data_IF_873511328998
#
_entry.id   IF_873511328998
#
_cell.length_a   1.000
_cell.length_b   1.000
_cell.length_c   1.000
_cell.angle_alpha   90.00
_cell.angle_beta   90.00
_cell.angle_gamma   90.00
#
_symmetry.space_group_name_H-M   'P 1'
#
loop_
_entity.id
_entity.type
_entity.pdbx_description
1 polymer ?
#
# COMPACT_ATOMS: atom_id res chain seq x y z
N UNK A 1 -59.23 48.91 32.26
CA UNK A 1 -57.74 48.46 32.46
C UNK A 1 -57.09 47.65 31.62
N UNK A 2 -56.51 47.74 30.44
CA UNK A 2 -55.95 46.99 30.06
C UNK A 2 -54.04 47.02 29.62
N UNK A 3 -53.24 46.26 30.55
CA UNK A 3 -52.12 46.45 30.88
C UNK A 3 -51.45 45.37 29.76
N UNK A 4 -51.41 46.42 28.39
CA UNK A 4 -50.13 45.64 27.48
C UNK A 4 -48.66 45.78 28.40
N UNK A 5 -48.34 44.25 27.86
CA UNK A 5 -47.20 43.94 28.18
C UNK A 5 -46.28 43.81 26.80
N UNK A 6 -45.54 44.88 26.99
CA UNK A 6 -44.23 44.89 25.83
C UNK A 6 -42.97 43.49 25.68
N UNK A 7 -43.14 42.58 24.77
CA UNK A 7 -42.15 41.48 24.81
C UNK A 7 -41.02 42.39 24.20
N UNK A 8 -39.82 42.05 25.40
CA UNK A 8 -38.41 42.35 24.66
C UNK A 8 -37.63 41.80 23.41
N UNK A 9 -37.86 41.94 21.90
CA UNK A 9 -36.99 41.34 21.32
C UNK A 9 -36.05 40.81 21.35
N UNK A 10 -35.62 39.17 21.21
CA UNK A 10 -34.35 39.03 21.29
C UNK A 10 -33.59 38.93 20.00
N UNK A 11 -32.86 39.48 19.63
CA UNK A 11 -32.04 39.52 18.77
C UNK A 11 -31.29 37.79 19.07
N UNK A 12 -31.53 37.06 18.11
CA UNK A 12 -30.88 36.16 17.88
C UNK A 12 -29.53 36.70 17.29
N UNK A 13 -28.08 36.82 17.60
CA UNK A 13 -27.27 36.98 16.55
C UNK A 13 -26.25 35.63 16.40
N UNK A 14 -26.75 35.20 14.97
CA UNK A 14 -26.10 33.82 14.29
C UNK A 14 -24.58 34.11 14.43
N UNK A 15 -24.30 33.14 15.05
CA UNK A 15 -22.68 32.97 15.47
C UNK A 15 -22.22 33.02 13.68
N UNK A 16 -21.12 33.97 13.58
CA UNK A 16 -20.36 33.85 12.15
C UNK A 16 -19.77 33.33 12.59
N UNK A 17 -19.25 31.91 11.20
CA UNK A 17 -18.55 31.00 10.76
C UNK A 17 -17.19 31.70 10.41
N UNK A 18 -16.17 31.53 11.38
CA UNK A 18 -15.00 32.28 10.75
C UNK A 18 -14.38 31.40 10.10
N UNK A 19 -14.29 31.84 8.71
CA UNK A 19 -13.20 30.76 7.23
C UNK A 19 -12.35 30.78 8.30
N UNK A 20 -11.90 29.37 8.22
CA UNK A 20 -10.71 28.90 9.05
C UNK A 20 -9.45 28.84 7.47
N UNK A 21 -9.14 29.71 6.93
CA UNK A 21 -8.57 29.82 6.03
C UNK A 21 -6.89 28.43 6.10
N UNK A 22 -7.59 27.76 4.72
CA UNK A 22 -6.76 26.89 4.46
C UNK A 22 -5.24 27.12 4.41
N UNK A 23 -3.97 26.77 5.16
CA UNK A 23 -3.01 26.68 4.78
C UNK A 23 -2.34 25.67 2.85
N UNK A 24 -2.76 27.03 2.11
CA UNK A 24 -2.27 26.51 0.47
C UNK A 24 -1.25 26.05 1.12
N UNK A 25 -0.99 24.89 -0.09
CA UNK A 25 0.56 24.69 -0.82
C UNK A 25 1.83 24.18 0.58
N UNK A 26 1.51 22.59 0.60
CA UNK A 26 2.55 21.93 0.38
C UNK A 26 2.77 21.71 -1.07
N UNK A 27 4.00 22.23 -1.21
CA UNK A 27 4.61 21.41 -2.84
C UNK A 27 4.81 19.99 -3.08
N UNK A 28 3.61 20.07 -4.06
CA UNK A 28 3.64 18.48 -5.18
C UNK A 28 5.00 18.41 -6.08
N UNK A 29 5.91 17.88 -4.77
CA UNK A 29 6.91 17.22 -5.12
C UNK A 29 6.11 15.68 -5.95
N UNK A 30 6.72 15.51 -7.41
CA UNK A 30 6.30 14.67 -7.89
C UNK A 30 6.98 13.94 -7.45
N UNK A 31 6.69 12.43 -7.23
CA UNK A 31 7.41 11.21 -6.45
C UNK A 31 7.53 10.10 -7.47
N UNK A 32 8.20 10.60 -8.46
CA UNK A 32 8.76 9.93 -9.38
C UNK A 32 10.43 9.92 -9.56
N UNK A 33 10.79 8.56 -8.28
CA UNK A 33 12.21 8.39 -7.83
C UNK A 33 11.96 7.25 -7.46
N UNK A 34 12.10 6.05 -7.50
CA UNK A 34 12.69 4.92 -7.01
C UNK A 34 12.84 3.82 -7.74
N UNK A 35 13.69 4.14 -9.17
CA UNK A 35 13.61 3.30 -10.09
C UNK A 35 14.92 2.53 -9.22
N UNK A 36 14.93 1.81 -8.54
CA UNK A 36 16.50 0.92 -7.69
C UNK A 36 16.62 -0.56 -8.26
N UNK A 37 17.20 0.08 -9.72
CA UNK A 37 18.42 -0.51 -10.53
C UNK A 37 19.14 -1.04 -9.55
N UNK A 38 19.15 -2.24 -8.70
CA UNK A 38 20.66 -2.67 -8.21
C UNK A 38 21.62 -3.15 -8.79
N UNK A 39 22.64 -2.22 -9.25
CA UNK A 39 23.51 -1.98 -9.73
C UNK A 39 24.93 -2.59 -9.02
N UNK A 40 24.96 -4.50 -9.39
CA UNK A 40 25.89 -4.94 -8.71
C UNK A 40 27.01 -4.81 -9.12
N UNK A 41 27.73 -4.41 -8.17
CA UNK A 41 29.26 -3.74 -8.73
C UNK A 41 30.27 -5.30 -8.31
N UNK A 42 30.30 -5.68 -9.66
CA UNK A 42 31.81 -7.05 -9.83
C UNK A 42 32.85 -6.36 -9.16
N UNK A 43 33.35 -6.89 -7.92
CA UNK A 43 34.85 -6.72 -7.49
C UNK A 43 35.37 -7.75 -8.30
N UNK A 44 36.34 -7.46 -8.69
CA UNK A 44 37.65 -7.93 -9.45
C UNK A 44 38.46 -8.78 -7.99
N UNK A 45 38.59 -9.68 -8.37
CA UNK A 45 39.31 -10.46 -7.24
C UNK A 45 40.62 -10.87 -8.64
N UNK A 46 42.01 -10.74 -7.88
CA UNK A 46 43.17 -11.05 -8.29
C UNK A 46 43.48 -12.90 -8.68
N UNK A 47 44.20 -12.55 -9.80
CA UNK A 47 44.57 -14.26 -10.02
C UNK A 47 46.04 -14.44 -8.97
N UNK A 48 46.08 -15.52 -8.07
CA UNK A 48 46.77 -16.32 -8.00
C UNK A 48 47.26 -17.08 -8.30
N UNK A 49 48.19 -17.64 -9.63
CA UNK A 49 48.73 -18.70 -10.15
C UNK A 49 49.40 -19.63 -8.77
N UNK A 50 48.83 -20.65 -8.29
CA UNK A 50 50.38 -22.17 -7.89
C UNK A 50 49.49 -23.40 -8.82
N UNK A 51 50.67 -24.09 -9.49
CA UNK A 51 51.03 -25.27 -9.34
C UNK A 51 50.68 -26.36 -9.11
N UNK A 52 50.26 -27.33 -9.06
CA UNK A 52 50.65 -28.77 -8.97
C UNK A 52 49.97 -29.77 -9.36
N UNK A 53 50.50 -30.68 -10.18
CA UNK A 53 50.86 -32.46 -10.52
C UNK A 53 49.34 -32.93 -10.19
N UNK A 54 49.32 -33.79 -11.09
CA UNK A 54 48.03 -35.13 -11.22
C UNK A 54 47.95 -35.84 -10.08
N UNK A 55 46.66 -35.90 -9.54
CA UNK A 55 46.32 -37.45 -9.41
C UNK A 55 44.66 -38.22 -9.81
N UNK A 56 45.28 -39.08 -10.64
CA UNK A 56 44.16 -40.18 -10.65
C UNK A 56 43.08 -40.46 -10.59
N UNK A 57 42.21 -40.80 -11.83
CA UNK A 57 40.84 -40.97 -11.88
C UNK A 57 40.39 -42.02 -11.51
N UNK A 58 39.47 -42.00 -10.48
CA UNK A 58 38.54 -43.43 -10.39
C UNK A 58 36.95 -42.48 -10.96
N UNK A 59 36.91 -43.24 -11.37
CA UNK A 59 35.14 -43.13 -12.46
C UNK A 59 34.00 -42.56 -11.28
N UNK A 60 33.61 -41.80 -11.68
CA UNK A 60 32.20 -41.83 -10.84
C UNK A 60 30.96 -41.31 -12.26
N UNK A 61 30.03 -42.33 -11.94
CA UNK A 61 28.90 -42.28 -13.56
C UNK A 61 28.48 -41.31 -13.24
N UNK A 62 27.93 -40.84 -14.69
CA UNK A 62 27.52 -39.90 -15.22
C UNK A 62 25.89 -39.11 -14.14
N UNK A 63 25.91 -38.68 -13.76
CA UNK A 63 24.74 -37.80 -13.29
C UNK A 63 24.13 -37.17 -13.88
N UNK A 64 23.56 -37.85 -15.35
CA UNK A 64 22.38 -37.68 -16.05
C UNK A 64 21.19 -37.77 -15.75
N UNK A 65 20.24 -37.03 -14.95
CA UNK A 65 18.65 -37.67 -14.65
C UNK A 65 18.56 -36.80 -13.34
N UNK A 66 18.66 -35.72 -12.84
CA UNK A 66 17.64 -35.03 -11.92
C UNK A 66 16.91 -34.15 -12.66
N UNK A 67 15.66 -34.68 -12.52
CA UNK A 67 14.60 -33.55 -12.28
C UNK A 67 14.47 -32.24 -13.47
N UNK A 68 14.32 -32.30 -14.34
CA UNK A 68 13.68 -31.14 -15.01
C UNK A 68 12.45 -30.69 -14.24
N UNK A 69 12.05 -29.74 -13.59
CA UNK A 69 11.45 -28.94 -12.79
C UNK A 69 10.07 -28.53 -13.84
N UNK A 70 8.48 -29.42 -13.26
CA UNK A 70 7.64 -29.52 -13.89
C UNK A 70 7.63 -27.94 -14.64
N UNK A 71 7.07 -27.71 -15.92
CA UNK A 71 7.08 -26.95 -16.72
C UNK A 71 5.93 -25.68 -16.26
N UNK A 72 6.29 -24.86 -15.76
CA UNK A 72 4.95 -24.19 -15.20
C UNK A 72 3.66 -24.02 -15.66
N UNK A 73 2.75 -23.70 -15.10
CA UNK A 73 1.39 -23.89 -15.78
C UNK A 73 1.21 -23.26 -16.94
N UNK A 74 0.45 -23.39 -18.09
CA UNK A 74 0.70 -22.22 -19.30
C UNK A 74 -0.50 -21.72 -18.84
N UNK A 75 -0.36 -19.88 -18.98
CA UNK A 75 -1.25 -19.12 -18.27
C UNK A 75 -0.82 -18.51 -16.74
N UNK A 76 0.22 -18.50 -15.78
CA UNK A 76 0.47 -17.63 -15.32
C UNK A 76 1.38 -16.64 -15.59
N UNK A 77 0.98 -15.19 -15.92
CA UNK A 77 1.08 -14.37 -15.78
C UNK A 77 2.95 -13.83 -15.22
N UNK A 78 3.55 -13.95 -15.88
CA UNK A 78 4.98 -13.27 -15.09
C UNK A 78 4.63 -12.35 -13.76
N UNK A 79 4.68 -12.44 -13.07
CA UNK A 79 4.48 -11.40 -11.74
C UNK A 79 5.16 -9.99 -12.39
N UNK A 80 5.84 -10.05 -13.06
CA UNK A 80 6.97 -8.40 -13.31
C UNK A 80 5.95 -7.90 -14.32
N UNK A 81 5.26 -8.77 -15.72
CA UNK A 81 4.63 -7.93 -16.34
C UNK A 81 3.34 -7.22 -15.85
N UNK A 82 2.66 -8.20 -15.20
CA UNK A 82 1.34 -7.78 -14.53
C UNK A 82 1.61 -6.21 -13.40
N UNK A 83 2.91 -6.42 -12.65
CA UNK A 83 3.29 -4.79 -12.07
C UNK A 83 3.48 -4.02 -13.30
N UNK A 84 4.19 -4.44 -14.53
CA UNK A 84 4.48 -3.28 -15.43
C UNK A 84 3.19 -2.82 -16.22
N UNK A 85 2.14 -3.59 -16.21
CA UNK A 85 1.02 -3.43 -17.05
C UNK A 85 -0.18 -2.20 -15.67
N UNK A 86 -0.21 -2.83 -14.62
CA UNK A 86 -1.14 -2.25 -13.22
C UNK A 86 0.11 -0.63 -13.22
N UNK A 87 1.01 -0.46 -13.58
CA UNK A 87 1.89 0.84 -13.29
C UNK A 87 1.71 1.73 -14.45
N UNK A 88 1.56 1.45 -15.92
CA UNK A 88 0.96 1.94 -16.94
C UNK A 88 -0.75 2.09 -17.37
N UNK A 89 -1.38 1.53 -16.25
CA UNK A 89 -3.12 1.48 -16.06
C UNK A 89 -3.07 3.30 -16.05
N UNK A 90 -3.90 4.05 -16.61
CA UNK A 90 -4.10 5.62 -16.86
C UNK A 90 -5.67 5.42 -15.88
N UNK A 91 -6.33 4.28 -15.98
CA UNK A 91 -7.83 4.83 -15.25
C UNK A 91 -8.20 3.71 -14.60
N UNK A 92 -9.57 4.11 -13.46
CA UNK A 92 -9.87 3.02 -12.80
C UNK A 92 -10.34 2.15 -12.94
N UNK A 93 -11.23 2.27 -14.50
CA UNK A 93 -11.86 1.08 -14.93
C UNK A 93 -10.66 -0.08 -15.58
N UNK A 94 -9.71 0.17 -15.95
CA UNK A 94 -7.75 -0.87 -16.38
C UNK A 94 -7.72 -1.14 -15.52
N UNK A 95 -7.29 -0.49 -14.31
CA UNK A 95 -6.80 -1.05 -13.47
C UNK A 95 -7.56 -2.17 -12.35
N UNK A 96 -9.27 -1.76 -12.50
CA UNK A 96 -10.10 -3.02 -11.79
C UNK A 96 -9.95 -4.44 -12.75
N UNK A 97 -10.27 -3.88 -14.02
CA UNK A 97 -9.84 -5.46 -15.22
C UNK A 97 -9.04 -6.00 -14.87
N UNK A 98 -7.97 -5.48 -14.83
CA UNK A 98 -6.63 -6.26 -14.62
C UNK A 98 -6.99 -6.99 -13.17
N UNK A 99 -6.90 -6.14 -12.19
CA UNK A 99 -7.36 -6.69 -10.93
C UNK A 99 -8.49 -8.22 -10.90
N UNK A 100 -9.34 -8.08 -11.43
CA UNK A 100 -10.60 -8.93 -11.89
C UNK A 100 -9.63 -10.15 -12.73
N UNK A 101 -9.28 -10.16 -13.79
CA UNK A 101 -8.78 -10.95 -15.13
C UNK A 101 -7.43 -11.49 -14.86
N UNK A 102 -6.63 -11.24 -13.37
CA UNK A 102 -5.37 -11.46 -12.93
C UNK A 102 -5.82 -12.00 -11.18
N UNK A 103 -6.93 -12.59 -10.48
CA UNK A 103 -7.35 -12.17 -9.62
C UNK A 103 -6.71 -12.95 -8.72
N UNK A 104 -6.68 -14.59 -9.42
CA UNK A 104 -5.69 -15.61 -8.73
C UNK A 104 -4.39 -15.28 -9.07
N UNK A 105 -3.71 -14.85 -9.89
CA UNK A 105 -2.04 -14.29 -9.81
C UNK A 105 -1.88 -13.04 -9.00
N UNK A 106 -2.31 -12.37 -8.43
CA UNK A 106 -2.40 -11.31 -7.82
C UNK A 106 -1.62 -11.80 -6.10
N UNK A 107 -0.59 -11.04 -6.21
CA UNK A 107 0.44 -10.99 -4.75
C UNK A 107 0.05 -9.72 -4.14
N UNK A 108 0.81 -9.66 -3.09
CA UNK A 108 1.22 -8.31 -1.96
C UNK A 108 1.69 -7.44 -2.58
N UNK A 109 2.68 -7.06 -3.58
CA UNK A 109 2.87 -6.39 -4.26
C UNK A 109 2.06 -5.74 -5.42
N UNK A 110 1.36 -7.02 -5.81
CA UNK A 110 0.11 -6.16 -7.14
C UNK A 110 -0.72 -5.79 -6.36
N UNK A 111 -1.56 -5.82 -5.26
CA UNK A 111 -2.71 -5.56 -4.50
C UNK A 111 -2.24 -3.86 -3.46
N UNK A 112 -0.83 -3.81 -3.52
CA UNK A 112 -0.32 -2.70 -2.67
C UNK A 112 -0.58 -1.40 -4.39
N UNK A 113 -0.19 -1.65 -5.00
CA UNK A 113 0.18 -1.33 -6.77
C UNK A 113 -1.24 -0.79 -6.77
N UNK A 114 -1.89 -1.65 -6.87
CA UNK A 114 -3.31 -1.17 -7.44
C UNK A 114 -3.89 -0.34 -6.22
N UNK A 115 -3.91 -0.05 -4.99
CA UNK A 115 -4.45 0.73 -4.56
C UNK A 115 -3.83 1.84 -4.39
N UNK A 116 -2.58 2.12 -4.37
CA UNK A 116 -1.78 3.25 -4.65
C UNK A 116 -2.14 4.06 -6.10
N UNK A 117 -2.35 3.55 -7.39
CA UNK A 117 -3.11 3.85 -8.06
C UNK A 117 -4.32 4.41 -8.09
N UNK A 118 -5.21 3.66 -7.78
CA UNK A 118 -6.61 3.54 -7.60
C UNK A 118 -6.67 5.42 -6.74
N UNK A 119 -6.00 4.95 -5.48
CA UNK A 119 -5.79 6.33 -4.53
C UNK A 119 -5.61 7.53 -5.50
N UNK A 120 -4.64 7.64 -6.61
CA UNK A 120 -4.77 8.64 -7.73
C UNK A 120 -5.57 9.24 -8.99
N UNK A 121 -6.96 7.89 -8.85
CA UNK A 121 -8.13 7.84 -9.76
C UNK A 121 -9.22 9.01 -8.83
N UNK A 122 -9.70 10.11 -9.68
CA UNK A 122 -10.80 10.88 -8.80
C UNK A 122 -12.26 10.00 -9.19
N UNK A 123 -12.72 8.88 -9.96
CA UNK A 123 -13.79 8.85 -10.31
C UNK A 123 -13.74 6.69 -9.65
N UNK A 124 -13.05 6.48 -8.44
CA UNK A 124 -12.63 5.28 -8.24
C UNK A 124 -13.61 4.86 -6.94
N UNK A 125 -14.38 6.57 -6.49
CA UNK A 125 -15.68 5.67 -5.50
C UNK A 125 -16.96 5.86 -6.44
N UNK A 126 -16.49 5.87 -7.85
CA UNK A 126 -18.20 5.80 -8.49
C UNK A 126 -19.00 4.76 -8.34
N UNK A 127 -20.52 4.38 -8.66
CA UNK A 127 -21.01 3.61 -8.10
C UNK A 127 -21.14 2.52 -9.31
N UNK A 128 -20.61 2.49 -10.15
CA UNK A 128 -19.95 1.63 -11.52
C UNK A 128 -19.41 0.67 -10.97
N UNK A 129 -17.82 1.06 -10.53
CA UNK A 129 -16.96 0.76 -9.93
C UNK A 129 -16.97 -0.28 -8.50
N UNK A 130 -18.36 -0.21 -7.89
CA UNK A 130 -18.50 -1.24 -6.56
C UNK A 130 -18.45 -2.41 -6.10
N UNK A 131 -19.13 -3.11 -7.40
CA UNK A 131 -18.26 -4.89 -7.42
C UNK A 131 -17.51 -5.35 -7.15
N UNK A 132 -16.47 -4.56 -8.35
CA UNK A 132 -14.99 -5.08 -8.46
C UNK A 132 -14.09 -4.18 -7.42
N UNK A 133 -14.25 -3.10 -7.11
CA UNK A 133 -13.63 -2.31 -5.80
C UNK A 133 -14.19 -3.60 -4.30
N UNK A 134 -15.24 -4.01 -4.61
CA UNK A 134 -15.72 -4.90 -3.23
C UNK A 134 -14.87 -6.35 -3.29
N UNK A 135 -14.23 -6.75 -4.46
CA UNK A 135 -13.66 -8.21 -4.83
C UNK A 135 -12.54 -7.82 -5.10
N UNK A 136 -11.66 -6.78 -5.16
CA UNK A 136 -10.64 -6.28 -4.81
C UNK A 136 -10.14 -5.93 -3.31
N UNK A 137 -10.99 -5.24 -2.38
CA UNK A 137 -11.18 -5.70 -0.94
C UNK A 137 -11.13 -6.84 -0.56
N UNK A 138 -11.77 -7.57 -0.76
CA UNK A 138 -11.52 -8.98 -0.27
C UNK A 138 -11.02 -9.84 -0.79
N UNK A 139 -10.21 -10.14 -1.90
CA UNK A 139 -8.81 -10.46 -2.43
C UNK A 139 -7.54 -9.62 -1.32
N UNK A 140 -7.15 -8.17 -1.00
CA UNK A 140 -6.30 -7.60 -0.43
C UNK A 140 -6.41 -8.25 0.75
N UNK A 141 -7.42 -8.18 1.76
CA UNK A 141 -7.52 -8.96 2.79
C UNK A 141 -6.95 -10.41 2.79
N UNK A 142 -7.39 -11.10 2.04
CA UNK A 142 -6.86 -12.49 1.88
C UNK A 142 -4.58 -12.32 1.52
N UNK A 143 -4.81 -10.79 1.07
CA UNK A 143 -3.34 -11.17 1.00
C UNK A 143 -2.45 -10.02 2.04
N UNK A 144 -3.19 -9.68 3.06
CA UNK A 144 -2.29 -9.00 4.12
C UNK A 144 -1.32 -9.34 5.03
N UNK A 145 -1.15 -10.45 5.37
CA UNK A 145 -0.66 -11.16 6.12
C UNK A 145 1.05 -11.01 5.39
N UNK A 146 0.92 -11.30 3.93
CA UNK A 146 2.13 -11.36 2.91
C UNK A 146 2.91 -9.94 2.63
N UNK A 147 1.91 -8.95 3.31
CA UNK A 147 2.62 -7.71 2.59
C UNK A 147 3.13 -6.90 4.06
N UNK A 148 4.38 -6.08 3.54
CA UNK A 148 5.49 -5.54 4.33
C UNK A 148 4.96 -4.35 4.60
N UNK A 149 6.25 -3.71 5.40
CA UNK A 149 5.84 -2.19 5.53
C UNK A 149 5.21 -1.32 4.72
N UNK A 150 5.99 -1.52 3.50
CA UNK A 150 5.88 -0.54 2.37
C UNK A 150 4.60 -0.88 1.47
N UNK A 151 3.98 -2.00 1.69
CA UNK A 151 2.90 -2.78 1.20
C UNK A 151 1.63 -2.36 1.85
N UNK A 152 1.99 -2.66 2.87
CA UNK A 152 0.77 -2.11 3.74
C UNK A 152 0.13 -0.60 4.15
N UNK A 153 1.30 0.21 3.72
CA UNK A 153 1.38 1.92 3.73
C UNK A 153 0.67 2.15 2.52
N UNK A 154 1.27 1.75 1.26
CA UNK A 154 0.44 1.93 0.66
C UNK A 154 -0.74 1.52 0.19
N UNK A 155 -1.47 0.42 0.86
CA UNK A 155 -2.82 -0.27 0.98
C UNK A 155 -3.40 0.55 2.02
N UNK A 156 -3.26 0.78 3.07
CA UNK A 156 -3.74 2.21 3.73
C UNK A 156 -4.09 3.38 3.24
N UNK A 157 -3.01 4.13 2.47
CA UNK A 157 -3.06 5.28 2.14
C UNK A 157 -3.85 5.22 1.06
N UNK A 158 -3.78 4.24 -0.17
CA UNK A 158 -4.45 4.22 -1.22
C UNK A 158 -6.36 4.37 -0.86
N UNK A 159 -6.39 3.04 -0.41
CA UNK A 159 -7.50 3.12 0.43
C UNK A 159 -8.24 4.26 1.03
N UNK A 160 -7.66 5.00 1.55
CA UNK A 160 -8.31 6.46 2.34
C UNK A 160 -8.49 7.71 1.25
N UNK A 161 -7.73 7.44 0.43
CA UNK A 161 -7.72 8.26 -0.62
C UNK A 161 -8.94 8.21 -1.58
N UNK A 162 -9.53 6.91 -2.13
CA UNK A 162 -10.74 6.11 -2.88
C UNK A 162 -11.52 6.56 -2.08
N UNK A 163 -12.03 7.21 -1.01
CA UNK A 163 -13.05 7.36 -0.30
C UNK A 163 -14.51 6.72 -0.66
N UNK A 164 -14.43 5.11 -0.78
CA UNK A 164 -15.56 4.30 -1.38
C UNK A 164 -16.80 4.49 -0.39
N UNK A 165 -17.92 5.09 -1.29
CA UNK A 165 -18.97 5.60 -0.71
C UNK A 165 -19.65 4.14 -0.32
N UNK A 166 -20.66 3.37 0.60
CA UNK A 166 -21.25 2.19 0.28
C UNK A 166 -20.69 1.20 0.85
N UNK A 167 -19.33 0.97 0.93
CA UNK A 167 -18.32 -0.08 1.15
C UNK A 167 -17.67 -0.10 2.61
N UNK A 168 -18.22 0.64 3.59
CA UNK A 168 -18.14 0.94 5.04
C UNK A 168 -17.60 -0.30 5.51
N UNK A 169 -18.06 -1.37 5.52
CA UNK A 169 -18.27 -2.43 6.26
C UNK A 169 -16.47 -2.51 6.02
N UNK A 170 -16.84 -3.25 4.18
CA UNK A 170 -15.32 -3.88 3.62
C UNK A 170 -14.21 -3.11 4.14
N UNK A 171 -14.04 -1.86 3.83
CA UNK A 171 -13.53 -0.93 4.01
C UNK A 171 -12.83 -1.01 5.28
N UNK A 172 -13.65 -0.43 6.50
CA UNK A 172 -12.98 -1.03 7.74
C UNK A 172 -12.38 -2.11 8.35
N UNK A 173 -12.99 -3.59 7.55
CA UNK A 173 -12.54 -4.51 7.65
C UNK A 173 -11.18 -4.85 6.92
N UNK A 174 -10.75 -4.49 6.04
CA UNK A 174 -9.28 -3.86 5.48
C UNK A 174 -8.71 -3.01 6.24
N UNK A 175 -8.68 -2.05 6.88
CA UNK A 175 -8.24 -1.14 7.76
C UNK A 175 -7.62 -2.04 9.31
N UNK A 176 -8.48 -2.55 9.90
CA UNK A 176 -8.59 -3.48 10.74
C UNK A 176 -7.23 -3.97 10.70
N UNK A 177 -7.57 -5.16 9.42
CA UNK A 177 -6.28 -6.28 8.80
C UNK A 177 -5.25 -5.87 9.04
N UNK A 178 -4.96 -4.69 7.94
CA UNK A 178 -3.63 -3.65 7.75
C UNK A 178 -3.24 -3.45 9.26
N UNK A 179 -3.91 -2.86 10.43
CA UNK A 179 -3.73 -2.60 11.72
C UNK A 179 -3.08 -3.78 12.34
N UNK A 180 -3.55 -4.52 12.31
CA UNK A 180 -3.50 -6.09 12.77
C UNK A 180 -2.20 -6.85 12.14
N UNK A 181 -2.00 -6.76 10.96
CA UNK A 181 -0.57 -7.09 9.90
C UNK A 181 0.61 -6.14 10.45
N UNK A 182 0.30 -4.70 10.77
CA UNK A 182 1.96 -3.75 10.92
C UNK A 182 2.05 -4.33 12.38
N UNK A 183 1.68 -4.33 13.20
CA UNK A 183 1.28 -4.57 14.67
C UNK A 183 2.08 -5.47 14.50
N UNK A 184 1.74 -6.66 14.15
CA UNK A 184 2.49 -8.08 14.29
C UNK A 184 3.90 -8.25 13.58
N UNK A 185 3.74 -7.40 12.75
CA UNK A 185 5.42 -7.37 11.73
C UNK A 185 6.26 -6.39 12.53
N UNK A 186 6.03 -5.80 12.77
CA UNK A 186 6.79 -4.61 13.92
C UNK A 186 6.74 -3.45 13.23
N UNK A 187 6.82 -2.22 13.51
CA UNK A 187 6.97 -1.40 13.43
C UNK A 187 8.29 -0.26 12.56
N UNK A 188 9.35 -1.21 13.67
CA UNK A 188 10.72 -0.59 13.36
C UNK A 188 11.15 -0.81 11.85
N UNK A 189 10.51 -1.00 10.37
CA UNK A 189 11.26 -1.38 8.97
C UNK A 189 9.79 -1.09 8.71
N UNK A 190 9.03 0.20 9.33
CA UNK A 190 8.50 0.71 8.25
C UNK A 190 9.52 2.16 8.35
N UNK A 191 9.90 2.95 6.93
CA UNK A 191 10.35 4.14 6.61
C UNK A 191 9.54 5.38 7.46
N UNK A 192 9.88 5.99 7.66
CA UNK A 192 9.35 7.52 8.23
C UNK A 192 8.24 7.70 7.30
N UNK A 193 8.25 8.21 5.97
CA UNK A 193 7.30 8.17 5.04
C UNK A 193 5.95 7.13 5.34
N UNK A 194 6.84 6.27 5.62
CA UNK A 194 4.90 4.95 5.48
C UNK A 194 4.87 5.21 6.65
N UNK A 195 5.55 5.44 7.74
CA UNK A 195 4.82 5.69 9.15
C UNK A 195 3.81 6.73 9.19
N UNK A 196 4.44 7.75 8.70
CA UNK A 196 3.43 9.58 8.22
C UNK A 196 2.11 8.91 7.38
N UNK A 197 2.60 8.04 6.08
CA UNK A 197 1.48 7.63 5.43
C UNK A 197 0.25 7.05 5.94
N UNK A 198 0.57 5.74 6.83
CA UNK A 198 -0.07 5.08 7.78
C UNK A 198 -1.23 5.89 8.65
N UNK A 199 -0.64 6.44 9.80
CA UNK A 199 -1.33 7.70 10.22
C UNK A 199 -2.36 8.38 9.36
N UNK A 200 -1.77 9.12 8.62
CA UNK A 200 -2.28 10.25 8.07
C UNK A 200 -3.78 9.30 6.76
N UNK A 201 -3.73 7.88 6.65
CA UNK A 201 -4.67 7.07 5.99
C UNK A 201 -5.65 6.73 7.17
N UNK A 202 -5.15 6.39 8.30
CA UNK A 202 -6.10 6.34 9.16
C UNK A 202 -6.99 6.97 10.29
N UNK A 203 -6.30 8.06 10.25
CA UNK A 203 -6.90 9.17 10.63
C UNK A 203 -8.33 9.91 9.68
N UNK A 204 -7.63 9.74 8.22
CA UNK A 204 -8.64 10.75 6.99
C UNK A 204 -9.74 9.41 6.99
N UNK A 205 -9.47 8.27 7.20
CA UNK A 205 -10.82 7.24 6.67
C UNK A 205 -11.54 7.37 8.10
N UNK A 206 -11.35 7.92 9.62
CA UNK A 206 -11.87 8.00 10.73
C UNK A 206 -11.69 6.35 11.33
N UNK A 207 -11.07 5.45 10.72
CA UNK A 207 -10.70 4.63 11.31
C UNK A 207 -9.62 4.23 12.64
N UNK A 208 -10.47 3.64 13.72
CA UNK A 208 -9.97 3.99 15.18
C UNK A 208 -9.16 2.35 15.05
N UNK A 209 -8.01 2.86 15.54
CA UNK A 209 -6.66 1.72 15.39
C UNK A 209 -5.39 2.06 16.80
N UNK A 210 -6.21 2.17 18.22
CA UNK A 210 -5.24 2.39 19.36
C UNK A 210 -4.09 2.01 19.47
N UNK A 211 -4.14 0.72 19.55
CA UNK A 211 -2.91 -0.27 19.44
C UNK A 211 -1.70 -0.14 18.18
N UNK A 212 -2.62 0.34 16.95
CA UNK A 212 -1.24 0.62 15.50
C UNK A 212 -0.45 2.08 16.04
N UNK A 213 -1.51 2.87 16.63
CA UNK A 213 -0.80 4.36 16.93
C UNK A 213 0.13 4.14 17.51
N UNK A 214 -0.27 3.73 19.10
CA UNK A 214 0.38 3.13 20.26
C UNK A 214 2.15 2.88 19.60
N UNK A 215 1.81 1.55 18.70
CA UNK A 215 2.81 1.13 18.02
C UNK A 215 3.38 1.95 17.07
N UNK A 216 3.00 2.83 16.51
CA UNK A 216 3.85 3.80 15.33
C UNK A 216 4.32 5.12 16.33
N UNK A 217 4.00 5.26 17.40
CA UNK A 217 4.37 6.43 18.61
C UNK A 217 5.69 6.06 18.81
N UNK A 218 5.93 4.86 19.48
CA UNK A 218 6.73 3.92 19.96
C UNK A 218 7.82 3.66 18.85
N UNK A 219 7.41 4.09 17.18
CA UNK A 219 8.55 3.66 16.81
C UNK A 219 9.50 5.15 15.93
N UNK A 220 8.46 5.91 15.94
CA UNK A 220 8.56 7.04 15.02
C UNK A 220 9.82 8.21 16.77
N UNK A 221 9.30 7.91 17.82
CA UNK A 221 10.32 9.23 18.87
C UNK A 221 11.40 8.78 18.76
N UNK A 222 12.42 7.32 19.05
CA UNK A 222 13.49 7.24 18.71
C UNK A 222 13.98 7.67 17.39
N UNK A 223 13.28 8.12 16.16
CA UNK A 223 13.80 8.12 15.37
C UNK A 223 13.33 9.66 14.61
N UNK A 224 13.06 10.97 15.50
CA UNK A 224 12.29 12.00 14.78
C UNK A 224 12.97 12.38 14.05
N UNK A 225 14.88 12.51 14.06
CA UNK A 225 15.25 13.25 13.03
C UNK A 225 15.31 12.70 11.97
N UNK A 226 14.35 11.83 11.10
CA UNK A 226 14.50 10.55 10.06
C UNK A 226 13.09 11.77 9.20
N UNK A 227 12.40 11.89 9.86
CA UNK A 227 11.34 12.90 9.67
C UNK A 227 11.81 14.48 9.22
#
# INVERSE_FOLDING_TARGET
DERRYDEPSRHHGEPQRRHLDEPSHYGQRDGTLYDSGSRAQKRRLPDSTASAAPTRRVGVPSSQELGRAPPAPKGAVDGRMLSGQISKAGSTQELLRLAATHSASLNHIHVANLWNKLGKQRDASGPSHREEMRRLLRRTVELVDSCGARELSNIAHGLAKCRLVGLDGETGALFAAVAEAAVRGGLSRFEPQALANTIWAFATAGQPAPALLDAIAAAAVPRLRDF
#
